data_IF_493942028746
#
_entry.id   IF_493942028746
#
_cell.length_a   1.000
_cell.length_b   1.000
_cell.length_c   1.000
_cell.angle_alpha   90.00
_cell.angle_beta   90.00
_cell.angle_gamma   90.00
#
_symmetry.space_group_name_H-M   'P 1'
#
loop_
_entity.id
_entity.type
_entity.pdbx_description
1 polymer ?
#
# COMPACT_ATOMS: atom_id res chain seq x y z
N UNK A 1 -4.38 -7.18 -12.49
CA UNK A 1 -5.44 -7.37 -11.15
C UNK A 1 -4.42 -7.36 -9.64
N UNK A 2 -3.37 -7.62 -9.92
CA UNK A 2 -2.48 -7.33 -8.73
C UNK A 2 -2.67 -6.49 -7.45
N UNK A 3 -2.71 -5.14 -8.17
CA UNK A 3 -2.60 -4.12 -7.80
C UNK A 3 -3.89 -3.93 -6.89
N UNK A 4 -4.65 -4.89 -7.22
CA UNK A 4 -6.58 -4.54 -6.67
C UNK A 4 -6.61 -5.39 -5.20
N UNK A 5 -5.58 -6.60 -5.38
CA UNK A 5 -5.32 -7.28 -3.93
C UNK A 5 -4.47 -6.84 -3.22
N UNK A 6 -3.35 -6.15 -3.46
CA UNK A 6 -2.42 -5.80 -2.77
C UNK A 6 -2.81 -4.39 -2.05
N UNK A 7 -3.56 -3.27 -2.22
CA UNK A 7 -4.07 -2.70 -1.14
C UNK A 7 -4.37 -3.13 0.17
N UNK A 8 -4.63 -4.53 0.16
CA UNK A 8 -5.38 -5.20 1.48
C UNK A 8 -4.45 -5.18 2.65
N UNK A 9 -3.18 -5.63 2.27
CA UNK A 9 -2.28 -6.08 3.42
C UNK A 9 -1.55 -4.45 3.80
N UNK A 10 -1.47 -3.38 2.79
CA UNK A 10 -1.15 -1.94 3.35
C UNK A 10 -1.97 -1.50 4.36
N UNK A 11 -3.30 -1.15 3.03
CA UNK A 11 -4.27 -1.24 4.27
C UNK A 11 -4.74 -1.43 6.01
N UNK A 12 -4.30 -2.82 6.23
CA UNK A 12 -4.22 -3.51 7.36
C UNK A 12 -3.22 -2.61 8.39
N UNK A 13 -2.26 -2.68 7.38
CA UNK A 13 -0.44 -2.35 8.36
C UNK A 13 -1.13 -0.50 9.16
N UNK A 14 -1.66 -0.13 7.78
CA UNK A 14 -2.03 1.51 8.36
C UNK A 14 -3.05 1.44 9.53
N UNK A 15 -3.98 0.22 9.82
CA UNK A 15 -5.00 0.59 10.47
C UNK A 15 -4.65 -0.03 11.83
N UNK A 16 -3.15 -1.14 11.62
CA UNK A 16 -2.66 -1.37 13.33
C UNK A 16 -1.82 -0.14 13.78
N UNK A 17 -0.80 0.56 12.53
CA UNK A 17 -0.20 1.93 12.88
C UNK A 17 -1.03 2.82 13.53
N UNK A 18 -2.16 3.25 12.81
CA UNK A 18 -2.79 3.93 13.62
C UNK A 18 -3.11 3.48 14.82
N UNK A 19 -3.69 2.50 15.86
CA UNK A 19 -3.85 2.17 16.68
C UNK A 19 -2.59 2.39 17.85
N UNK A 20 -1.36 2.17 17.02
CA UNK A 20 -0.77 1.95 17.82
C UNK A 20 0.10 3.79 18.82
N UNK A 21 -0.39 4.76 18.07
CA UNK A 21 -0.78 6.00 18.43
C UNK A 21 0.75 6.83 18.58
N UNK A 22 1.66 6.63 18.14
CA UNK A 22 3.05 7.06 18.33
C UNK A 22 2.91 7.77 16.65
N UNK A 23 3.76 8.60 16.37
CA UNK A 23 3.91 9.82 15.14
C UNK A 23 3.97 9.16 13.48
N UNK A 24 4.42 7.64 14.20
CA UNK A 24 4.41 6.44 13.00
C UNK A 24 3.06 6.84 12.06
N UNK A 25 2.06 7.41 12.60
CA UNK A 25 0.82 6.98 11.63
C UNK A 25 0.77 8.16 10.59
N UNK A 26 1.71 9.36 11.03
CA UNK A 26 1.26 10.82 10.48
C UNK A 26 2.56 10.03 9.13
N UNK A 27 3.51 9.30 9.13
CA UNK A 27 4.32 9.50 8.43
C UNK A 27 4.08 8.25 7.28
N UNK A 28 3.22 7.46 8.10
CA UNK A 28 2.82 6.14 7.18
C UNK A 28 1.69 6.51 6.50
N UNK A 29 0.59 7.20 6.75
CA UNK A 29 0.12 8.30 5.77
C UNK A 29 0.50 8.19 3.90
N UNK A 30 1.26 9.39 4.54
CA UNK A 30 2.35 10.20 3.74
C UNK A 30 2.76 9.46 2.50
N UNK A 31 3.26 8.72 3.08
CA UNK A 31 3.62 7.49 2.71
C UNK A 31 3.39 6.70 1.43
N UNK A 32 2.12 6.02 2.39
CA UNK A 32 0.95 5.36 1.40
C UNK A 32 0.16 6.36 0.31
N UNK A 33 0.32 7.48 0.76
CA UNK A 33 -0.91 8.08 -0.43
C UNK A 33 0.13 8.70 -1.09
N UNK A 34 1.56 8.83 -1.52
CA UNK A 34 2.46 9.41 -2.68
C UNK A 34 2.43 7.71 -3.27
N UNK A 35 2.40 6.55 -2.66
CA UNK A 35 2.79 5.41 -3.31
C UNK A 35 1.78 5.05 -3.83
N UNK A 36 0.60 5.21 -3.57
CA UNK A 36 -0.77 4.47 -4.38
C UNK A 36 -1.25 5.62 -5.37
N UNK A 37 -0.82 6.65 -5.15
CA UNK A 37 -1.62 7.61 -5.74
C UNK A 37 -1.13 7.49 -7.48
N UNK A 38 0.23 7.54 -7.91
CA UNK A 38 0.88 7.15 -8.72
C UNK A 38 0.71 5.65 -9.48
N UNK A 39 0.20 4.92 -8.56
CA UNK A 39 -0.40 3.35 -8.97
C UNK A 39 -1.78 3.01 -9.65
N UNK A 40 -2.41 4.07 -8.73
CA UNK A 40 -3.70 4.07 -8.84
C UNK A 40 -4.07 4.68 -10.09
N UNK A 41 -3.40 5.64 -10.35
CA UNK A 41 -3.51 6.31 -12.16
C UNK A 41 -2.87 5.45 -13.24
N UNK A 42 -1.66 4.66 -12.89
CA UNK A 42 -1.17 3.82 -14.00
C UNK A 42 -1.98 2.88 -14.15
N UNK A 43 -2.56 2.24 -13.08
CA UNK A 43 -3.85 1.24 -13.30
C UNK A 43 -4.94 1.49 -13.85
N UNK A 44 -5.30 2.73 -13.70
CA UNK A 44 -6.65 2.71 -14.15
C UNK A 44 -6.06 3.53 -15.72
N UNK A 45 -5.41 4.19 -16.06
CA UNK A 45 -4.47 4.58 -17.08
C UNK A 45 -4.05 3.13 -18.28
N UNK A 46 -4.26 1.95 -17.57
CA UNK A 46 -4.03 0.92 -18.22
C UNK A 46 -5.16 0.03 -18.21
N UNK A 47 -6.17 -0.28 -17.64
CA UNK A 47 -7.16 -0.36 -17.60
C UNK A 47 -8.48 0.35 -18.91
N UNK A 48 -7.98 1.79 -18.82
CA UNK A 48 -8.57 2.46 -20.12
C UNK A 48 -7.90 2.20 -21.56
N UNK A 49 -6.93 2.03 -21.57
CA UNK A 49 -5.80 2.07 -22.40
C UNK A 49 -6.43 0.70 -23.32
N UNK A 50 -6.52 -0.57 -22.59
CA UNK A 50 -7.45 -1.97 -22.94
C UNK A 50 -8.69 -1.90 -23.05
N UNK A 51 -9.23 -0.76 -23.44
CA UNK A 51 -10.71 -0.50 -24.13
C UNK A 51 -12.14 -1.01 -22.92
N UNK A 52 -11.53 -1.04 -21.57
CA UNK A 52 -12.94 -0.93 -20.85
C UNK A 52 -13.42 0.60 -20.78
N UNK A 53 -14.66 0.57 -20.33
CA UNK A 53 -15.28 1.69 -20.13
C UNK A 53 -15.10 2.26 -19.12
N UNK A 54 -15.35 3.53 -19.36
CA UNK A 54 -14.93 4.49 -17.53
C UNK A 54 -16.15 4.29 -16.61
N UNK A 55 -17.12 4.24 -16.44
CA UNK A 55 -17.79 3.94 -15.67
C UNK A 55 -17.76 2.12 -15.01
N UNK A 56 -17.07 1.55 -15.85
CA UNK A 56 -16.51 -0.14 -15.13
C UNK A 56 -15.37 0.24 -14.21
N UNK A 57 -14.46 0.98 -14.83
CA UNK A 57 -13.13 1.30 -13.86
C UNK A 57 -13.31 2.17 -12.62
N UNK A 58 -14.37 3.24 -12.92
CA UNK A 58 -14.67 3.91 -11.42
C UNK A 58 -15.43 2.72 -10.62
N UNK A 59 -16.33 2.01 -11.00
CA UNK A 59 -16.46 1.41 -9.96
C UNK A 59 -15.78 0.19 -9.33
N UNK A 60 -15.26 -0.61 -10.22
CA UNK A 60 -13.85 -1.38 -9.78
C UNK A 60 -13.17 -0.76 -8.68
N UNK A 61 -12.96 0.78 -8.78
CA UNK A 61 -12.07 1.81 -7.93
C UNK A 61 -12.62 2.08 -7.02
N UNK A 62 -13.96 2.02 -6.95
CA UNK A 62 -14.79 2.21 -5.53
C UNK A 62 -15.08 1.52 -5.04
N UNK A 63 -15.37 0.00 -5.29
CA UNK A 63 -15.01 -1.34 -4.72
C UNK A 63 -13.53 -1.80 -3.74
N UNK A 64 -12.46 -1.15 -4.71
CA UNK A 64 -11.53 -0.81 -3.90
C UNK A 64 -11.22 -0.15 -2.94
N UNK A 65 -11.51 1.11 -3.20
CA UNK A 65 -11.50 1.68 -1.80
C UNK A 65 -12.22 1.58 -0.61
N UNK A 66 -13.73 0.73 -0.67
CA UNK A 66 -14.51 0.02 0.18
C UNK A 66 -13.68 -1.05 1.06
N UNK A 67 -13.30 -1.81 0.47
CA UNK A 67 -12.35 -3.00 1.06
C UNK A 67 -11.27 -2.38 1.62
N UNK A 68 -10.29 -1.66 1.12
CA UNK A 68 -9.65 -1.22 1.37
C UNK A 68 -10.00 -0.18 3.07
N UNK A 69 -10.91 0.66 2.93
CA UNK A 69 -11.42 0.92 4.08
C UNK A 69 -11.96 0.06 4.82
N UNK A 70 -12.17 -1.13 4.79
CA UNK A 70 -12.81 -2.21 5.69
C UNK A 70 -11.83 -2.68 6.30
N UNK A 71 -10.54 -2.96 5.52
CA UNK A 71 -8.73 -3.54 6.03
C UNK A 71 -8.54 -2.79 7.25
N UNK A 72 -8.51 -0.93 7.07
CA UNK A 72 -7.72 -0.34 7.58
C UNK A 72 -8.55 -0.35 9.34
N UNK A 73 -10.24 -0.44 9.17
CA UNK A 73 -10.94 -0.11 10.35
C UNK A 73 -10.79 -1.86 11.00
N UNK A 74 -10.55 -2.83 10.22
CA UNK A 74 -10.32 -4.02 10.43
C UNK A 74 -9.16 -4.30 12.07
N UNK A 75 -8.10 -3.54 10.83
CA UNK A 75 -6.33 -3.62 11.50
C UNK A 75 -6.24 -2.80 12.93
N UNK A 76 -7.20 -1.37 12.56
CA UNK A 76 -7.49 -0.57 13.98
C UNK A 76 -7.87 -1.51 15.21
N UNK A 77 -9.36 -2.07 14.81
CA UNK A 77 -9.54 -2.81 16.09
C UNK A 77 -9.10 -4.14 16.34
N UNK A 78 -8.42 -4.68 15.59
CA UNK A 78 -7.69 -5.36 16.22
C UNK A 78 -6.46 -5.51 16.76
N UNK A 79 -5.60 -4.14 17.05
CA UNK A 79 -4.88 -3.81 17.09
C UNK A 79 -5.11 -3.02 18.57
N UNK A 80 -6.75 -2.14 18.70
CA UNK A 80 -6.69 -2.13 19.92
C UNK A 80 -7.55 -2.83 20.56
N UNK A 81 -7.87 -4.27 20.37
CA UNK A 81 -8.42 -5.17 21.07
C UNK A 81 -7.50 -6.48 21.90
N UNK A 82 -6.79 -6.42 21.01
CA UNK A 82 -5.47 -8.08 21.26
C UNK A 82 -4.19 -7.33 21.85
N UNK A 83 -4.34 -6.49 22.18
CA UNK A 83 -2.67 -6.02 23.14
C UNK A 83 -1.50 -6.14 21.95
N UNK A 84 -0.43 -5.52 22.74
CA UNK A 84 0.46 -4.81 22.07
C UNK A 84 1.38 -5.88 21.42
N UNK A 85 1.85 -7.75 21.90
CA UNK A 85 2.19 -8.36 21.70
C UNK A 85 1.36 -9.09 19.98
N UNK A 86 0.21 -9.41 19.68
CA UNK A 86 -0.42 -9.70 19.08
C UNK A 86 -0.32 -8.96 17.71
N UNK A 87 -0.49 -7.23 17.95
CA UNK A 87 -0.49 -6.32 17.11
C UNK A 87 1.36 -6.50 16.79
N UNK A 88 2.31 -6.50 17.12
CA UNK A 88 3.60 -6.37 16.51
C UNK A 88 3.67 -8.11 15.99
N UNK A 89 3.21 -9.41 16.44
CA UNK A 89 2.38 -10.48 15.41
C UNK A 89 2.28 -10.09 14.17
N UNK A 90 0.55 -9.67 14.04
CA UNK A 90 0.13 -8.62 12.90
C UNK A 90 0.75 -7.97 12.20
N UNK A 91 1.50 -6.84 12.77
CA UNK A 91 2.55 -6.01 11.74
C UNK A 91 3.29 -7.10 11.18
N UNK A 92 4.43 -7.74 11.89
CA UNK A 92 5.18 -8.53 11.53
C UNK A 92 4.51 -9.60 10.08
N UNK A 93 3.39 -10.19 10.08
CA UNK A 93 3.08 -10.96 9.23
C UNK A 93 2.32 -9.80 8.20
N UNK A 94 2.23 -8.83 8.19
CA UNK A 94 1.51 -8.24 7.39
C UNK A 94 2.74 -7.47 6.48
N UNK A 95 3.92 -7.14 6.90
CA UNK A 95 5.08 -6.64 6.02
C UNK A 95 5.45 -7.43 5.74
N UNK A 96 5.46 -9.19 6.12
CA UNK A 96 5.39 -10.00 5.31
C UNK A 96 4.50 -10.49 3.85
N UNK A 97 3.75 -9.76 4.07
CA UNK A 97 2.43 -10.06 3.15
C UNK A 97 2.88 -8.80 1.64
N UNK A 98 3.61 -7.91 2.01
CA UNK A 98 4.20 -6.51 1.28
C UNK A 98 5.35 -6.51 0.72
N UNK A 99 6.22 -7.55 1.36
CA UNK A 99 7.49 -8.47 0.87
C UNK A 99 7.02 -9.70 -0.46
N UNK A 100 5.78 -10.28 0.15
CA UNK A 100 5.65 -10.96 -1.39
C UNK A 100 5.24 -10.13 -2.39
N UNK A 101 4.19 -9.22 -2.11
CA UNK A 101 3.83 -8.00 -3.29
C UNK A 101 4.63 -7.49 -3.98
N UNK A 102 5.80 -6.87 -3.32
CA UNK A 102 6.88 -6.40 -3.69
C UNK A 102 7.58 -7.22 -4.84
N UNK A 103 7.96 -8.43 -4.23
CA UNK A 103 8.34 -9.56 -5.39
C UNK A 103 7.91 -9.95 -6.48
N UNK A 104 6.56 -10.19 -5.91
CA UNK A 104 5.85 -11.12 -7.13
C UNK A 104 5.27 -10.05 -8.06
N UNK A 105 5.05 -8.87 -7.79
CA UNK A 105 4.37 -7.90 -8.52
C UNK A 105 5.18 -6.51 -8.93
N UNK A 106 5.54 -5.96 -8.17
CA UNK A 106 5.91 -4.47 -7.58
C UNK A 106 7.36 -4.36 -8.91
N UNK A 107 8.01 -5.54 -8.28
CA UNK A 107 9.70 -5.44 -8.71
C UNK A 107 9.94 -5.74 -10.06
N UNK A 108 8.62 -7.17 -10.90
CA UNK A 108 8.86 -7.27 -12.06
C UNK A 108 8.10 -6.17 -13.17
N UNK A 109 6.97 -5.28 -12.90
CA UNK A 109 6.62 -4.47 -13.61
C UNK A 109 7.12 -3.04 -13.51
N UNK A 110 7.77 -3.19 -12.36
CA UNK A 110 8.85 -1.88 -12.59
C UNK A 110 9.78 -2.26 -13.09
N UNK A 111 10.87 -3.15 -13.66
CA UNK A 111 11.82 -3.86 -14.05
C UNK A 111 11.14 -3.71 -16.07
N UNK A 112 10.21 -4.09 -15.88
CA UNK A 112 9.58 -3.97 -16.93
C UNK A 112 9.30 -2.37 -18.04
N UNK A 113 8.52 -1.79 -17.18
CA UNK A 113 8.30 -0.31 -17.32
C UNK A 113 9.58 0.63 -17.66
N UNK A 114 10.41 0.54 -16.32
CA UNK A 114 11.32 1.19 -16.32
C UNK A 114 12.91 1.00 -16.60
N UNK A 115 12.98 -0.31 -16.49
CA UNK A 115 14.49 -1.11 -16.85
C UNK A 115 15.36 -0.49 -16.32
N UNK A 116 16.14 0.42 -16.48
CA UNK A 116 18.05 0.59 -15.80
C UNK A 116 17.51 1.61 -14.87
N UNK A 117 16.29 2.45 -14.92
CA UNK A 117 16.24 3.47 -13.98
C UNK A 117 15.20 2.80 -12.72
N UNK A 118 14.48 1.24 -12.51
CA UNK A 118 13.72 0.82 -11.62
C UNK A 118 15.07 1.06 -10.49
N UNK A 119 16.19 0.41 -10.68
CA UNK A 119 17.07 0.09 -9.25
C UNK A 119 17.15 1.78 -8.38
N UNK A 120 17.13 2.74 -9.20
CA UNK A 120 17.69 3.89 -9.07
C UNK A 120 16.44 4.55 -8.27
N UNK A 121 15.28 4.47 -9.03
CA UNK A 121 14.14 5.21 -8.41
C UNK A 121 13.42 4.38 -7.15
N UNK A 122 13.60 2.77 -7.02
CA UNK A 122 13.42 2.06 -5.89
C UNK A 122 14.28 3.07 -4.44
N UNK A 123 15.69 3.02 -4.72
CA UNK A 123 16.49 3.74 -3.65
C UNK A 123 16.21 4.70 -3.30
N UNK A 124 16.03 5.58 -4.10
CA UNK A 124 15.72 7.36 -4.29
C UNK A 124 14.19 7.33 -3.43
N UNK A 125 13.38 6.19 -3.44
CA UNK A 125 11.87 6.16 -3.19
C UNK A 125 12.09 5.74 -1.50
N UNK A 126 12.60 5.01 -1.30
CA UNK A 126 13.10 4.30 0.04
C UNK A 126 13.87 5.09 1.11
N UNK A 127 14.53 5.34 0.32
CA UNK A 127 15.38 6.89 1.36
C UNK A 127 14.66 7.93 1.87
N UNK A 128 13.64 8.67 0.95
CA UNK A 128 12.54 9.45 1.29
C UNK A 128 11.81 8.84 2.35
N UNK A 129 11.11 7.56 2.00
CA UNK A 129 10.19 7.24 2.82
C UNK A 129 11.18 7.18 4.08
N UNK A 130 12.40 6.46 4.34
CA UNK A 130 13.03 6.44 6.00
C UNK A 130 13.41 7.74 6.28
N UNK A 131 13.69 8.79 5.40
CA UNK A 131 13.80 10.16 6.12
C UNK A 131 12.92 11.00 6.62
N UNK A 132 11.76 10.47 5.80
CA UNK A 132 10.33 10.72 6.86
C UNK A 132 9.82 10.25 7.78
N UNK A 133 10.43 9.25 7.54
CA UNK A 133 10.05 7.86 9.07
C UNK A 133 10.79 8.35 10.60
N UNK A 134 12.20 9.04 9.96
CA UNK A 134 13.16 9.22 11.04
C UNK A 134 13.00 10.71 11.54
N UNK A 135 11.59 11.50 10.86
CA UNK A 135 11.70 12.92 11.19
C UNK A 135 10.65 12.73 11.69
N UNK A 136 9.44 11.92 11.99
CA UNK A 136 8.60 11.79 12.67
C UNK A 136 8.28 10.96 14.36
#
# INVERSE_FOLDING_TARGET
>A
MGALLDGIPEQLVLGIGLAAGDGVGAALIVAIIVSNLPESIGSASDLLKSGMHKTRVVLMWAAVALVCTLATVAGFALADAVGSEFAAAANGFAAGALLVMLVDSMIPEAQEKAKESTGLATVIGFAVAAGLALAA
#
